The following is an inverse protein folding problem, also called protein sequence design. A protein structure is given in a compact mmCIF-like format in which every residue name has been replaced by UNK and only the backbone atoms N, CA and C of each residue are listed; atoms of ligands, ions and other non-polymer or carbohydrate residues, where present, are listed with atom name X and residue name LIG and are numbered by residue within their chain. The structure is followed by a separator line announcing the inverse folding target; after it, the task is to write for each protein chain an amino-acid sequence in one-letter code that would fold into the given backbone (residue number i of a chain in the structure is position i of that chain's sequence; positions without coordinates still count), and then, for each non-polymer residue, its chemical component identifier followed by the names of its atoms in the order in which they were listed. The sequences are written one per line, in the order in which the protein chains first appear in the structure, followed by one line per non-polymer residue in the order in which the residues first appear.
data_IF_454003537536
#
_entry.id   IF_454003537536
#
_cell.length_a   1.000
_cell.length_b   1.000
_cell.length_c   1.000
_cell.angle_alpha   90.00
_cell.angle_beta   90.00
_cell.angle_gamma   90.00
#
_symmetry.space_group_name_H-M   'P 1'
#
loop_
_entity.id
_entity.type
_entity.pdbx_description
1 polymer ?
#
# COMPACT_ATOMS: atom_id res chain seq x y z
N UNK A 1 10.93 8.05 -11.54
CA UNK A 1 10.70 7.40 -10.12
C UNK A 1 9.58 7.80 -9.08
N UNK A 2 8.66 7.20 -8.53
CA UNK A 2 7.74 7.78 -8.10
C UNK A 2 8.24 8.36 -6.85
N UNK A 3 7.35 9.23 -6.19
CA UNK A 3 8.05 9.73 -4.76
C UNK A 3 7.84 8.63 -3.72
N UNK A 4 9.00 8.83 -3.01
CA UNK A 4 9.15 8.57 -1.64
C UNK A 4 7.89 8.48 -0.54
N UNK A 5 6.65 8.45 -1.26
CA UNK A 5 6.05 8.36 -0.17
C UNK A 5 5.25 7.03 0.56
N UNK A 6 4.62 7.48 1.63
CA UNK A 6 4.04 6.06 2.49
C UNK A 6 3.11 6.50 2.99
N UNK A 7 1.89 5.03 2.47
CA UNK A 7 0.55 5.14 2.68
C UNK A 7 0.68 4.10 3.63
N UNK A 8 -0.21 4.72 5.14
CA UNK A 8 -1.22 3.81 5.93
C UNK A 8 -2.18 3.89 6.57
N UNK A 9 -3.05 2.86 6.65
CA UNK A 9 -4.53 3.43 7.03
C UNK A 9 -5.22 2.76 8.54
N UNK A 10 -6.03 2.64 9.11
CA UNK A 10 -6.84 1.84 9.94
C UNK A 10 -8.44 2.22 9.78
N UNK A 11 -8.65 0.71 10.21
CA UNK A 11 -10.51 0.60 10.04
C UNK A 11 -10.94 1.27 11.13
N UNK A 12 -11.98 1.89 10.96
CA UNK A 12 -12.71 2.56 12.23
C UNK A 12 -13.40 1.70 12.83
N UNK A 13 -12.86 0.85 13.59
CA UNK A 13 -13.48 -0.20 14.38
C UNK A 13 -13.57 -0.22 16.04
N UNK A 14 -13.93 0.86 16.77
CA UNK A 14 -14.30 1.60 18.16
C UNK A 14 -12.79 2.11 18.18
N UNK A 15 -12.52 2.08 19.67
CA UNK A 15 -11.43 3.24 20.13
C UNK A 15 -9.76 2.96 20.81
N UNK A 16 -8.80 3.24 20.15
CA UNK A 16 -7.42 3.23 19.97
C UNK A 16 -7.47 2.92 21.24
N UNK A 17 -6.04 1.38 21.51
CA UNK A 17 -5.57 1.12 22.32
C UNK A 17 -3.93 1.71 22.55
N UNK A 18 -3.42 1.56 24.01
CA UNK A 18 -2.03 1.44 24.07
C UNK A 18 -1.36 0.20 22.60
N UNK A 19 -1.82 -1.20 22.37
CA UNK A 19 -1.17 -1.79 21.92
C UNK A 19 -1.10 -0.84 20.10
N UNK A 20 -2.05 -0.70 20.19
CA UNK A 20 -1.98 0.37 18.55
C UNK A 20 -1.15 1.71 18.45
N UNK A 21 -1.01 2.22 20.02
CA UNK A 21 0.08 3.48 19.36
C UNK A 21 1.20 3.13 19.82
N UNK A 22 1.82 2.16 20.81
CA UNK A 22 3.27 1.61 20.36
C UNK A 22 2.96 0.43 18.61
N UNK A 23 2.57 -0.12 18.36
CA UNK A 23 2.34 -0.74 17.06
C UNK A 23 2.43 -0.24 15.93
N UNK A 24 0.89 1.64 16.21
CA UNK A 24 1.63 2.22 14.79
C UNK A 24 1.68 3.93 14.70
N UNK A 25 1.16 4.11 15.75
CA UNK A 25 0.97 5.43 15.74
C UNK A 25 2.33 5.91 16.49
N UNK A 26 3.44 5.72 17.21
CA UNK A 26 4.65 5.71 17.60
C UNK A 26 5.21 6.02 15.74
N UNK A 27 4.92 4.98 15.29
CA UNK A 27 5.81 4.99 14.09
C UNK A 27 5.54 5.99 13.19
N UNK A 28 3.99 5.89 12.83
CA UNK A 28 3.33 7.41 12.55
C UNK A 28 4.37 8.61 12.44
N UNK A 29 4.21 9.24 13.89
CA UNK A 29 4.90 10.10 14.44
C UNK A 29 6.55 10.13 13.57
N UNK A 30 7.08 9.56 14.07
CA UNK A 30 8.62 9.31 13.09
C UNK A 30 8.31 9.82 12.06
N UNK A 31 7.40 8.81 11.31
CA UNK A 31 7.73 8.44 10.03
C UNK A 31 7.40 9.93 8.63
N UNK A 32 6.44 10.20 9.47
CA UNK A 32 5.77 11.57 9.41
C UNK A 32 6.69 13.27 9.19
N UNK A 33 7.95 12.96 9.50
CA UNK A 33 9.28 14.30 9.47
C UNK A 33 10.41 13.40 8.23
N UNK A 34 9.96 11.92 7.89
CA UNK A 34 11.09 11.41 6.80
C UNK A 34 10.91 11.01 5.77
N UNK A 35 9.21 11.13 5.61
CA UNK A 35 8.71 10.60 4.61
C UNK A 35 7.52 11.58 3.81
N UNK A 36 6.90 11.83 2.67
CA UNK A 36 5.55 11.90 2.48
C UNK A 36 4.59 11.44 2.68
N UNK A 37 4.21 11.70 3.95
CA UNK A 37 2.87 10.69 4.90
C UNK A 37 1.42 10.46 4.38
N UNK A 38 0.89 9.71 3.69
CA UNK A 38 -0.57 9.63 3.52
C UNK A 38 -1.21 8.97 4.85
N UNK A 39 -1.73 9.57 5.72
CA UNK A 39 -2.52 8.47 6.30
C UNK A 39 -3.90 8.42 6.66
N UNK A 40 -5.20 7.72 6.72
CA UNK A 40 -6.26 7.31 6.42
C UNK A 40 -7.12 6.24 6.91
N UNK A 41 -8.44 6.88 7.63
CA UNK A 41 -9.31 6.16 7.93
C UNK A 41 -10.40 5.31 6.73
N UNK A 42 -9.81 4.51 7.04
CA UNK A 42 -10.14 3.07 6.19
C UNK A 42 -11.63 2.54 6.39
N UNK A 43 -12.64 3.35 5.90
CA UNK A 43 -14.54 3.67 6.73
C UNK A 43 -15.32 2.33 5.54
N UNK A 44 -15.08 2.18 4.10
CA UNK A 44 -15.70 1.38 3.54
C UNK A 44 -14.65 -0.13 4.02
N UNK A 45 -13.22 -0.21 4.06
CA UNK A 45 -13.05 -1.58 4.90
C UNK A 45 -13.46 -2.13 5.93
N UNK A 46 -14.08 -0.96 6.84
CA UNK A 46 -14.70 -1.24 8.14
C UNK A 46 -16.34 -1.82 7.48
N UNK A 47 -17.07 -1.68 6.28
CA UNK A 47 -17.88 -1.77 5.95
C UNK A 47 -18.26 -3.98 5.06
N UNK A 48 -16.72 -4.15 5.68
CA UNK A 48 -16.84 -5.32 5.24
C UNK A 48 -16.82 -6.38 5.76
N UNK A 49 -16.93 -6.13 7.13
CA UNK A 49 -17.47 -6.94 8.28
C UNK A 49 -18.77 -5.92 9.40
N UNK A 50 -18.61 -5.19 8.75
CA UNK A 50 -20.19 -4.28 9.77
C UNK A 50 -21.02 -3.66 9.07
N UNK A 51 -21.27 -4.60 7.74
CA UNK A 51 -22.27 -3.95 6.90
C UNK A 51 -23.59 -3.81 7.74
N UNK A 52 -23.98 -4.92 8.68
CA UNK A 52 -25.41 -4.90 9.15
C UNK A 52 -25.39 -4.00 10.48
N UNK A 53 -24.28 -3.15 11.11
CA UNK A 53 -24.16 -2.39 11.81
C UNK A 53 -23.20 -0.99 11.34
N UNK A 54 -23.65 -0.29 10.26
CA UNK A 54 -22.98 0.85 10.15
C UNK A 54 -22.73 1.79 10.62
N UNK A 55 -23.68 2.45 11.93
CA UNK A 55 -23.66 3.21 12.52
C UNK A 55 -22.64 3.22 13.43
N UNK A 56 -21.62 2.44 14.05
CA UNK A 56 -20.49 2.75 14.78
C UNK A 56 -19.44 3.02 14.08
N UNK A 57 -19.47 2.87 12.23
CA UNK A 57 -18.22 3.74 11.80
C UNK A 57 -18.08 4.78 11.85
N UNK A 58 -19.10 5.76 11.33
CA UNK A 58 -19.37 7.19 11.98
C UNK A 58 -18.67 7.96 12.78
N UNK A 59 -19.18 7.43 14.16
CA UNK A 59 -18.46 7.73 15.55
C UNK A 59 -17.02 7.69 15.54
N UNK A 60 -16.48 6.11 14.85
CA UNK A 60 -15.12 5.87 15.27
C UNK A 60 -13.96 6.41 14.17
N UNK A 61 -15.07 6.38 13.41
CA UNK A 61 -13.60 7.81 12.07
C UNK A 61 -13.25 8.99 12.76
N UNK A 62 -14.74 9.78 13.50
CA UNK A 62 -13.97 10.84 14.53
C UNK A 62 -13.15 10.56 15.41
N UNK A 63 -13.43 9.51 16.22
CA UNK A 63 -13.01 9.24 17.64
C UNK A 63 -11.16 9.37 17.00
N UNK A 64 -11.27 7.91 16.22
CA UNK A 64 -9.72 7.48 15.76
C UNK A 64 -9.33 8.64 14.83
N UNK A 65 -9.52 10.13 14.65
CA UNK A 65 -8.76 10.89 14.08
C UNK A 65 -8.34 11.79 15.12
N UNK A 66 -9.06 11.99 16.04
CA UNK A 66 -9.13 12.23 17.31
C UNK A 66 -7.63 11.70 18.25
N UNK A 67 -7.72 10.29 18.13
CA UNK A 67 -6.87 9.78 18.60
C UNK A 67 -5.39 10.11 17.93
N UNK A 68 -5.27 10.19 16.57
CA UNK A 68 -4.17 10.33 15.96
C UNK A 68 -3.68 11.87 16.01
N UNK A 69 -4.43 12.52 16.17
CA UNK A 69 -4.19 14.35 16.73
C UNK A 69 -3.43 14.32 18.11
N UNK A 70 -4.18 13.34 18.94
CA UNK A 70 -3.28 13.40 20.27
C UNK A 70 -2.37 12.54 20.58
N UNK A 71 -1.90 11.26 19.77
CA UNK A 71 -0.77 10.79 19.66
C UNK A 71 -0.26 11.62 19.18
N UNK A 72 -0.11 12.65 18.54
CA UNK A 72 1.54 13.57 17.95
C UNK A 72 1.31 13.20 16.39
N UNK A 73 0.38 13.05 15.71
CA UNK A 73 0.12 12.86 14.28
C UNK A 73 -0.27 14.37 13.75
N UNK A 74 0.51 15.12 12.90
CA UNK A 74 0.12 16.12 12.68
C UNK A 74 0.18 16.84 10.76
N UNK A 75 -0.89 17.19 11.03
CA UNK A 75 -1.47 17.27 9.40
C UNK A 75 -0.61 18.69 8.96
N UNK A 76 0.24 19.30 9.78
CA UNK A 76 1.48 19.97 8.57
C UNK A 76 2.89 19.25 8.32
N UNK A 77 2.61 17.67 8.72
CA UNK A 77 3.75 17.17 8.24
C UNK A 77 2.98 15.92 7.56
N UNK A 78 2.10 15.67 7.40
CA UNK A 78 1.01 14.43 6.89
C UNK A 78 -0.56 14.90 6.64
N UNK A 79 -0.08 14.40 5.42
CA UNK A 79 -1.89 14.44 4.53
C UNK A 79 -2.89 13.28 5.40
N UNK A 80 -3.68 13.64 6.31
CA UNK A 80 -5.40 12.93 6.99
C UNK A 80 -6.42 13.02 5.80
N UNK A 81 -6.99 11.85 6.03
CA UNK A 81 -8.12 12.17 4.60
C UNK A 81 -8.95 10.31 5.38
N UNK A 82 -10.21 10.58 4.89
CA UNK A 82 -11.39 9.49 5.53
C UNK A 82 -11.02 8.75 3.81
N UNK A 83 -11.26 7.67 3.48
CA UNK A 83 -11.51 6.53 2.35
C UNK A 83 -12.65 7.04 1.44
N UNK A 84 -13.82 6.99 2.22
CA UNK A 84 -15.40 7.71 1.59
C UNK A 84 -15.63 8.66 1.44
N UNK A 85 -14.36 9.76 1.55
CA UNK A 85 -14.21 11.03 1.09
C UNK A 85 -13.55 11.34 -0.03
N UNK A 86 -12.78 10.10 -0.83
CA UNK A 86 -11.93 10.22 -2.26
C UNK A 86 -12.65 8.84 -3.02
N UNK A 87 -13.41 9.57 -3.77
CA UNK A 87 -14.58 8.37 -4.93
C UNK A 87 -13.85 7.69 -5.51
N UNK A 88 -12.49 8.47 -5.90
CA UNK A 88 -11.58 7.40 -7.32
C UNK A 88 -10.98 6.36 -6.39
N UNK A 89 -10.90 6.30 -5.15
CA UNK A 89 -10.80 4.76 -4.75
C UNK A 89 -11.80 3.56 -4.91
N UNK A 90 -13.11 4.25 -5.13
CA UNK A 90 -13.82 3.50 -5.55
C UNK A 90 -13.75 2.98 -7.20
N UNK A 91 -13.88 3.93 -7.81
CA UNK A 91 -13.34 3.90 -9.45
C UNK A 91 -12.33 3.12 -9.82
N UNK A 92 -11.33 3.19 -9.14
CA UNK A 92 -10.04 2.45 -9.56
C UNK A 92 -9.98 0.79 -9.00
N UNK A 93 -10.68 0.67 -7.43
CA UNK A 93 -11.53 -0.23 -7.34
C UNK A 93 -12.18 -1.59 -8.24
N UNK A 94 -13.23 -0.54 -9.35
CA UNK A 94 -13.63 -1.41 -10.12
C UNK A 94 -12.96 -1.50 -11.45
N UNK A 95 -12.27 -0.35 -11.84
CA UNK A 95 -10.99 -0.39 -12.82
C UNK A 95 -10.20 -1.89 -12.68
N UNK A 96 -9.58 -2.15 -12.01
CA UNK A 96 -8.92 -2.94 -10.95
C UNK A 96 -10.11 -4.52 -10.89
N UNK A 97 -11.14 -4.54 -10.64
CA UNK A 97 -11.88 -5.75 -10.73
C UNK A 97 -12.06 -6.49 -12.45
N UNK A 98 -12.11 -5.88 -12.93
CA UNK A 98 -11.97 -6.20 -15.03
C UNK A 98 -10.81 -7.10 -15.01
N UNK A 99 -9.42 -6.74 -14.60
CA UNK A 99 -8.27 -7.34 -14.64
C UNK A 99 -7.99 -8.41 -13.61
N UNK A 100 -8.79 -8.13 -12.59
CA UNK A 100 -8.45 -9.38 -11.52
C UNK A 100 -8.89 -10.56 -11.35
N UNK A 101 -8.00 -11.68 -11.17
CA UNK A 101 -8.36 -13.26 -11.35
C UNK A 101 -9.33 -13.37 -10.31
N UNK A 102 -10.14 -14.19 -10.43
CA UNK A 102 -11.23 -14.40 -8.92
C UNK A 102 -10.67 -15.18 -8.14
N UNK A 103 -9.16 -16.64 -8.38
CA UNK A 103 -8.52 -17.00 -8.10
C UNK A 103 -7.46 -16.65 -7.25
N UNK A 104 -7.23 -15.24 -7.44
CA UNK A 104 -6.26 -14.96 -6.68
C UNK A 104 -6.55 -14.37 -5.32
N UNK A 105 -8.03 -13.47 -4.94
CA UNK A 105 -8.41 -12.93 -3.62
C UNK A 105 -8.55 -14.65 -3.27
N UNK A 106 -9.28 -15.58 -3.64
CA UNK A 106 -9.41 -16.46 -3.11
C UNK A 106 -8.61 -17.56 -2.61
N UNK A 107 -6.86 -16.99 -2.80
CA UNK A 107 -5.71 -17.71 -2.35
C UNK A 107 -5.15 -17.13 -1.00
N UNK A 108 -5.71 -15.32 -0.87
CA UNK A 108 -4.98 -14.71 0.05
C UNK A 108 -5.47 -15.52 1.16
N UNK A 109 -4.14 -15.33 2.35
CA UNK A 109 -4.15 -16.40 3.47
C UNK A 109 -4.94 -16.06 4.43
N UNK A 110 -4.90 -14.59 4.73
CA UNK A 110 -6.27 -14.10 5.94
C UNK A 110 -7.13 -14.01 5.27
N UNK A 111 -8.07 -14.26 4.27
CA UNK A 111 -9.17 -14.45 3.46
C UNK A 111 -10.30 -15.61 4.49
N UNK A 112 -8.98 -16.76 4.46
CA UNK A 112 -9.64 -18.14 4.56
C UNK A 112 -9.81 -18.39 6.24
N UNK A 113 -8.65 -17.52 6.77
CA UNK A 113 -8.53 -17.72 8.02
C UNK A 113 -9.61 -16.81 8.90
N UNK A 114 -9.95 -16.13 8.18
CA UNK A 114 -10.83 -14.83 9.04
C UNK A 114 -12.88 -15.42 9.09
N UNK A 115 -12.87 -15.71 7.60
CA UNK A 115 -13.98 -16.60 7.62
C UNK A 115 -13.85 -17.66 8.84
N UNK A 116 -12.48 -18.21 8.87
CA UNK A 116 -13.01 -19.55 10.45
C UNK A 116 -12.95 -19.14 11.77
N UNK A 117 -12.62 -17.56 11.90
CA UNK A 117 -12.43 -16.97 13.43
C UNK A 117 -13.76 -16.26 13.49
N UNK A 118 -14.43 -15.81 12.28
CA UNK A 118 -15.23 -14.80 12.38
C UNK A 118 -16.89 -15.95 12.27
N UNK A 119 -17.10 -16.79 12.86
CA UNK A 119 -17.99 -17.51 12.56
C UNK A 119 -19.41 -17.36 12.73
N UNK A 120 -19.73 -16.31 13.82
CA UNK A 120 -20.74 -15.08 14.15
C UNK A 120 -21.87 -14.57 13.18
N UNK A 121 -20.68 -14.04 11.97
CA UNK A 121 -21.05 -12.87 10.90
C UNK A 121 -20.50 -13.37 9.65
N UNK A 122 -21.42 -13.40 9.05
CA UNK A 122 -21.57 -14.08 7.67
C UNK A 122 -21.06 -13.38 6.94
N UNK A 123 -19.67 -13.61 6.51
CA UNK A 123 -18.40 -13.28 5.51
C UNK A 123 -18.69 -13.73 4.58
N UNK A 124 -19.65 -14.35 3.84
CA UNK A 124 -19.51 -14.94 2.28
C UNK A 124 -20.33 -13.79 1.23
N UNK A 125 -19.68 -12.75 1.40
CA UNK A 125 -20.00 -11.57 0.81
C UNK A 125 -19.10 -10.98 -0.17
N UNK A 126 -19.51 -10.73 -1.50
CA UNK A 126 -18.37 -10.24 -2.22
C UNK A 126 -17.47 -9.21 -1.86
N UNK A 127 -18.10 -8.27 -1.11
CA UNK A 127 -16.96 -7.45 -0.26
C UNK A 127 -15.88 -7.71 0.48
N UNK A 128 -16.58 -8.73 1.08
CA UNK A 128 -15.14 -9.07 2.03
C UNK A 128 -14.56 -10.10 0.85
N UNK A 129 -14.85 -10.63 -0.25
CA UNK A 129 -13.91 -11.46 -0.58
C UNK A 129 -13.04 -10.10 -1.81
N UNK A 130 -13.23 -9.27 -2.23
CA UNK A 130 -12.81 -7.71 -2.40
C UNK A 130 -11.77 -7.26 -2.04
N UNK A 131 -11.68 -6.92 -0.57
CA UNK A 131 -11.13 -6.20 0.03
C UNK A 131 -9.75 -6.28 -0.26
N UNK A 132 -8.55 -7.01 -0.31
CA UNK A 132 -7.64 -6.86 -0.81
C UNK A 132 -7.47 -6.05 -2.09
N UNK A 133 -8.20 -6.22 -2.84
CA UNK A 133 -8.39 -5.28 -4.17
C UNK A 133 -8.71 -3.97 -4.12
N UNK A 134 -9.78 -3.52 -2.84
CA UNK A 134 -9.96 -2.62 -2.50
C UNK A 134 -8.34 -1.62 -1.65
N UNK A 135 -8.09 -2.22 -0.84
CA UNK A 135 -6.84 -2.21 -0.29
C UNK A 135 -5.59 -1.86 -1.13
N UNK A 136 -5.68 -2.77 -2.61
CA UNK A 136 -4.80 -2.19 -3.94
C UNK A 136 -4.98 -0.86 -4.23
N UNK A 137 -6.52 -0.78 -4.66
CA UNK A 137 -6.58 0.64 -4.92
C UNK A 137 -6.40 1.65 -4.00
N UNK A 138 -6.28 1.49 -3.19
CA UNK A 138 -6.16 2.74 -1.78
C UNK A 138 -4.46 3.21 -1.93
N UNK A 139 -3.85 1.71 -2.06
CA UNK A 139 -2.19 2.13 -2.31
C UNK A 139 -2.14 2.32 -3.73
N UNK A 140 -2.40 2.26 -4.99
CA UNK A 140 -1.83 2.20 -6.03
C UNK A 140 -2.38 3.94 -6.86
N UNK A 141 -3.36 4.22 -6.35
CA UNK A 141 -4.18 5.37 -6.46
C UNK A 141 -3.52 6.86 -6.06
N UNK A 142 -2.27 6.63 -4.98
CA UNK A 142 -1.53 7.46 -4.65
C UNK A 142 -0.42 7.12 -5.22
N UNK A 143 -0.03 6.01 -5.91
CA UNK A 143 1.59 5.49 -6.27
C UNK A 143 2.34 5.34 -5.11
N UNK A 144 1.54 4.78 -4.11
CA UNK A 144 2.71 4.83 -2.56
C UNK A 144 3.85 3.92 -3.33
N UNK A 145 5.52 4.29 -2.56
CA UNK A 145 6.21 3.41 -2.85
C UNK A 145 6.55 2.52 -1.23
N UNK A 146 5.84 3.31 -0.66
CA UNK A 146 6.35 2.16 1.03
C UNK A 146 4.93 2.14 2.01
N UNK A 147 4.62 0.69 2.29
CA UNK A 147 3.27 0.67 3.20
C UNK A 147 4.07 -0.03 4.66
N UNK A 148 3.74 0.62 5.46
CA UNK A 148 3.93 0.31 6.77
C UNK A 148 3.10 -1.04 7.20
N UNK A 149 3.52 -1.79 7.31
CA UNK A 149 2.57 -3.29 7.67
C UNK A 149 3.26 -4.70 9.09
N UNK A 150 2.64 -5.07 9.48
CA UNK A 150 2.96 -6.04 9.97
C UNK A 150 2.97 -7.41 9.32
N UNK A 151 3.70 -8.41 9.64
CA UNK A 151 4.32 -9.57 9.18
C UNK A 151 2.62 -10.09 8.21
N UNK A 152 1.67 -10.56 9.27
CA UNK A 152 0.45 -10.85 8.76
C UNK A 152 -0.11 -9.89 7.17
N UNK A 153 0.42 -9.09 7.34
CA UNK A 153 -0.38 -8.09 5.83
C UNK A 153 0.87 -8.14 4.55
N UNK A 154 1.50 -8.25 4.90
CA UNK A 154 2.98 -8.73 3.97
C UNK A 154 2.38 -9.49 2.71
N UNK A 155 1.46 -10.51 2.77
CA UNK A 155 0.48 -11.31 1.64
C UNK A 155 -0.50 -9.93 1.15
N UNK A 156 -1.03 -9.05 1.26
CA UNK A 156 -1.90 -7.84 0.54
C UNK A 156 -0.96 -7.31 -0.28
N UNK A 157 0.13 -6.88 0.43
CA UNK A 157 1.37 -5.94 0.13
C UNK A 157 2.01 -7.20 -1.56
N UNK A 158 1.99 -8.20 -1.43
CA UNK A 158 2.79 -8.76 -2.26
C UNK A 158 0.64 -8.85 -3.23
N UNK A 159 0.08 -9.27 -3.24
CA UNK A 159 -1.16 -9.39 -3.38
C UNK A 159 -1.03 -7.32 -4.97
N UNK A 160 -1.05 -6.42 -4.04
CA UNK A 160 -0.88 -5.41 -4.26
C UNK A 160 0.30 -4.89 -5.96
N UNK A 161 1.21 -5.64 -4.89
CA UNK A 161 2.48 -5.70 -6.32
C UNK A 161 1.57 -6.29 -7.55
N UNK A 162 1.18 -7.74 -7.54
CA UNK A 162 0.77 -8.41 -8.97
C UNK A 162 -0.10 -7.56 -9.46
N UNK A 163 -0.94 -7.06 -9.02
CA UNK A 163 -2.48 -5.95 -9.32
C UNK A 163 -1.46 -5.06 -10.34
N UNK A 164 -0.02 -4.21 -9.82
CA UNK A 164 0.60 -3.17 -10.18
C UNK A 164 1.25 -3.51 -11.75
N UNK A 165 1.97 -4.80 -11.39
CA UNK A 165 2.48 -5.83 -12.65
C UNK A 165 1.27 -5.88 -13.96
N UNK A 166 0.32 -6.11 -13.48
CA UNK A 166 -0.73 -6.82 -14.41
C UNK A 166 -1.21 -5.26 -14.97
N UNK A 167 -1.52 -5.05 -14.25
CA UNK A 167 -1.87 -3.37 -14.54
C UNK A 167 -1.32 -2.76 -15.75
N UNK A 168 0.24 -2.62 -14.99
CA UNK A 168 1.04 -2.07 -16.52
C UNK A 168 1.43 -3.26 -17.67
N UNK A 169 1.60 -4.48 -17.45
CA UNK A 169 1.36 -5.29 -18.29
C UNK A 169 0.39 -5.08 -19.32
N UNK A 170 -1.09 -4.77 -18.91
CA UNK A 170 -1.95 -4.38 -19.86
C UNK A 170 -2.39 -2.92 -20.83
N UNK A 171 -1.70 -2.22 -19.67
CA UNK A 171 -2.09 -0.89 -20.45
C UNK A 171 -0.66 -0.18 -20.56
N UNK A 172 0.15 -0.58 -20.33
CA UNK A 172 1.80 0.02 -19.99
C UNK A 172 2.52 0.11 -21.38
N UNK A 173 1.80 -1.18 -22.80
CA UNK A 173 2.14 -1.30 -23.74
C UNK A 173 1.49 -0.40 -24.73
N UNK A 174 2.23 0.71 -24.92
CA UNK A 174 1.86 1.45 -26.46
C UNK A 174 1.76 1.55 -27.43
N UNK A 175 1.02 1.30 -28.15
CA UNK A 175 1.08 1.27 -29.97
C UNK A 175 2.76 1.52 -30.62
N UNK A 176 3.49 0.61 -30.99
CA UNK A 176 5.13 0.86 -31.39
C UNK A 176 5.96 1.06 -29.97
N UNK A 177 5.52 0.83 -29.10
CA UNK A 177 6.52 0.71 -27.74
C UNK A 177 7.67 0.58 -27.91
N UNK A 178 8.07 -0.65 -28.50
CA UNK A 178 9.55 -1.08 -28.41
C UNK A 178 10.39 0.04 -29.59
N UNK A 179 9.97 0.32 -30.50
CA UNK A 179 10.01 1.65 -31.64
C UNK A 179 10.49 2.35 -31.07
N UNK A 180 9.15 2.78 -29.96
CA UNK A 180 9.63 4.35 -29.86
C UNK A 180 10.63 4.40 -28.17
N UNK A 181 10.78 3.20 -27.98
CA UNK A 181 11.78 2.99 -26.57
C UNK A 181 13.42 2.92 -27.05
N UNK A 182 13.49 1.64 -28.67
CA UNK A 182 14.80 1.73 -29.31
C UNK A 182 15.02 4.00 -29.69
N UNK A 183 14.06 4.24 -30.49
CA UNK A 183 14.19 5.68 -30.37
C UNK A 183 14.81 6.60 -29.29
N UNK A 184 14.21 6.41 -28.19
CA UNK A 184 14.11 7.03 -26.67
C UNK A 184 15.98 6.38 -26.49
N UNK A 185 16.51 5.14 -26.51
CA UNK A 185 17.58 4.78 -26.27
C UNK A 185 18.83 5.65 -27.35
N UNK A 186 18.87 5.61 -28.37
CA UNK A 186 19.30 6.92 -29.44
C UNK A 186 19.42 7.95 -28.36
N UNK A 187 18.37 8.72 -27.78
CA UNK A 187 18.52 9.58 -27.50
C UNK A 187 19.30 9.61 -25.94
N UNK A 188 20.24 8.90 -25.73
CA UNK A 188 20.94 8.74 -24.27
C UNK A 188 22.52 9.16 -25.27
N UNK A 189 22.81 9.06 -26.16
CA UNK A 189 24.32 8.90 -27.26
C UNK A 189 24.95 7.46 -26.91
N UNK A 190 25.65 7.79 -28.45
CA UNK A 190 26.61 6.36 -28.44
C UNK A 190 26.46 5.33 -27.17
N UNK A 191 27.54 5.90 -26.60
CA UNK A 191 28.51 5.75 -24.87
C UNK A 191 27.54 4.98 -24.07
N UNK A 192 26.44 5.60 -24.16
CA UNK A 192 25.47 5.41 -23.31
C UNK A 192 24.37 4.35 -23.60
N UNK A 193 23.87 4.95 -24.28
CA UNK A 193 22.90 3.55 -25.45
C UNK A 193 23.70 2.28 -25.44
N UNK A 194 25.09 2.14 -25.41
CA UNK A 194 25.80 1.08 -25.57
C UNK A 194 25.71 0.43 -24.21
N UNK A 195 25.92 1.16 -23.25
CA UNK A 195 25.86 0.55 -21.98
C UNK A 195 24.88 0.35 -21.57
N UNK A 196 23.45 0.65 -21.66
CA UNK A 196 22.17 1.14 -21.21
C UNK A 196 21.31 -0.52 -21.96
N UNK A 197 21.81 -0.77 -23.64
CA UNK A 197 21.54 -2.14 -24.18
C UNK A 197 22.29 -3.42 -23.23
N UNK A 198 23.70 -3.45 -22.70
CA UNK A 198 24.24 -4.18 -22.24
C UNK A 198 23.97 -4.66 -20.95
N UNK A 199 23.27 -3.17 -20.28
CA UNK A 199 22.62 -3.83 -19.03
C UNK A 199 21.65 -4.04 -19.04
N UNK A 200 20.94 -4.01 -19.97
CA UNK A 200 19.09 -4.85 -20.03
C UNK A 200 19.02 -5.83 -20.43
N UNK A 201 20.28 -6.62 -21.82
CA UNK A 201 20.29 -7.81 -22.14
C UNK A 201 20.96 -8.41 -20.92
N UNK A 202 22.40 -8.12 -20.08
CA UNK A 202 22.01 -8.62 -19.06
C UNK A 202 21.06 -9.40 -17.40
N UNK A 203 20.46 -8.32 -17.34
CA UNK A 203 19.16 -8.09 -16.68
C UNK A 203 18.27 -9.26 -17.27
N UNK A 204 18.09 -8.85 -18.32
CA UNK A 204 16.71 -10.12 -19.21
C UNK A 204 16.83 -11.35 -19.26
N UNK A 205 17.87 -12.03 -19.84
CA UNK A 205 18.77 -13.00 -20.26
C UNK A 205 19.27 -13.68 -18.62
N UNK A 206 19.70 -13.24 -17.53
CA UNK A 206 20.58 -13.77 -16.80
C UNK A 206 19.99 -13.83 -14.97
N UNK A 207 19.19 -12.49 -15.35
CA UNK A 207 18.59 -11.90 -14.55
C UNK A 207 19.00 -10.90 -13.30
N UNK A 208 20.00 -10.37 -14.02
CA UNK A 208 21.03 -9.46 -12.94
C UNK A 208 21.02 -8.23 -12.50
N UNK A 209 20.52 -8.54 -11.20
CA UNK A 209 20.00 -7.27 -10.72
C UNK A 209 20.55 -6.19 -10.15
N UNK A 210 22.14 -6.40 -10.27
CA UNK A 210 23.04 -5.64 -9.78
C UNK A 210 23.27 -4.48 -11.14
N UNK A 211 22.82 -5.37 -12.42
CA UNK A 211 22.97 -4.74 -13.94
C UNK A 211 21.83 -3.53 -13.59
N UNK A 212 20.29 -4.07 -13.72
CA UNK A 212 18.98 -3.39 -13.53
C UNK A 212 19.46 -2.35 -12.62
N UNK A 213 20.03 -2.15 -11.46
CA UNK A 213 20.66 -0.93 -10.46
C UNK A 213 21.40 -0.12 -11.59
N UNK A 214 22.26 -0.34 -11.59
CA UNK A 214 23.12 0.30 -12.57
C UNK A 214 22.67 1.09 -13.96
N UNK A 215 21.74 0.48 -14.88
CA UNK A 215 20.60 0.79 -15.50
C UNK A 215 19.94 1.69 -15.36
N UNK A 216 19.28 1.73 -13.88
CA UNK A 216 17.92 2.77 -13.52
C UNK A 216 18.80 3.59 -13.08
N UNK A 217 20.05 3.72 -12.58
CA UNK A 217 21.22 4.88 -12.08
C UNK A 217 21.47 5.86 -13.05
N UNK A 218 22.04 5.06 -14.15
CA UNK A 218 22.47 5.85 -15.81
C UNK A 218 20.92 6.42 -16.18
N UNK A 219 19.73 5.98 -15.92
CA UNK A 219 18.82 6.83 -16.57
C UNK A 219 18.68 8.33 -15.61
N UNK A 220 18.56 7.69 -14.47
CA UNK A 220 18.14 9.22 -13.31
C UNK A 220 19.00 10.28 -13.36
N UNK A 221 20.57 9.68 -13.90
CA UNK A 221 20.90 11.21 -14.35
C UNK A 221 21.25 11.39 -15.06
N UNK A 222 19.90 11.10 -16.05
CA UNK A 222 20.00 11.83 -17.76
C UNK A 222 18.80 13.08 -17.39
N UNK A 223 19.28 14.12 -17.04
CA UNK A 223 18.50 15.54 -17.52
C UNK A 223 17.82 15.95 -18.78
N UNK A 224 18.40 15.53 -19.69
CA UNK A 224 18.30 15.54 -20.95
C UNK A 224 16.62 14.92 -21.44
N UNK A 225 16.36 13.52 -20.71
CA UNK A 225 15.35 12.46 -21.34
C UNK A 225 13.74 13.53 -20.96
N UNK A 226 12.97 13.46 -21.94
CA UNK A 226 11.72 13.72 -21.28
C UNK A 226 11.00 12.92 -20.77
N UNK A 227 10.09 13.12 -19.98
CA UNK A 227 9.57 12.06 -18.40
C UNK A 227 9.28 10.64 -19.70
N UNK A 228 8.34 10.97 -20.30
CA UNK A 228 7.84 10.05 -21.28
C UNK A 228 8.61 8.86 -22.26
N UNK A 229 9.80 9.54 -22.43
CA UNK A 229 11.10 8.52 -22.82
C UNK A 229 11.79 7.66 -21.71
N UNK A 230 12.10 8.97 -20.58
CA UNK A 230 12.65 7.91 -18.95
C UNK A 230 11.77 6.87 -18.80
N UNK A 231 10.12 7.12 -18.69
CA UNK A 231 9.34 6.06 -18.11
C UNK A 231 9.52 4.55 -19.40
N UNK A 232 9.86 5.58 -20.14
CA UNK A 232 9.41 3.73 -21.46
C UNK A 232 10.78 3.48 -21.32
N UNK A 233 12.09 3.83 -21.19
CA UNK A 233 13.01 3.38 -20.95
C UNK A 233 12.99 2.30 -19.56
N UNK A 234 12.76 2.74 -18.63
CA UNK A 234 12.59 1.72 -17.14
C UNK A 234 11.62 0.84 -17.53
N UNK A 235 10.27 1.06 -18.51
CA UNK A 235 9.58 -0.20 -18.90
C UNK A 235 10.54 -1.25 -20.12
N UNK A 236 11.01 -0.72 -21.00
CA UNK A 236 12.04 -1.61 -21.28
C UNK A 236 13.22 -2.41 -20.74
N UNK A 237 13.40 -1.65 -20.26
CA UNK A 237 14.74 -2.41 -19.47
C UNK A 237 14.30 -3.53 -18.57
N UNK A 238 13.44 -3.49 -17.78
CA UNK A 238 12.72 -4.56 -17.43
C UNK A 238 11.93 -5.91 -18.31
N UNK A 239 11.72 -5.42 -19.42
CA UNK A 239 10.96 -6.41 -20.65
C UNK A 239 9.48 -6.10 -20.90
N UNK A 240 9.28 -4.79 -20.08
CA UNK A 240 7.84 -4.60 -19.65
C UNK A 240 7.03 -3.34 -20.76
N UNK A 241 6.00 -2.56 -20.63
CA UNK A 241 5.76 -1.90 -21.39
C UNK A 241 5.87 -0.44 -20.08
N UNK A 242 5.46 0.95 -20.70
CA UNK A 242 5.31 1.79 -19.37
C UNK A 242 4.97 1.15 -17.95
N UNK A 243 5.79 2.08 -17.13
CA UNK A 243 5.28 1.78 -15.69
C UNK A 243 4.42 2.75 -15.56
N UNK A 244 3.02 2.17 -15.07
CA UNK A 244 1.79 3.11 -14.87
C UNK A 244 1.57 3.62 -13.16
N UNK A 245 1.93 2.17 -12.59
CA UNK A 245 1.38 1.76 -10.63
C UNK A 245 2.55 1.80 -10.32
N UNK A 246 3.01 2.09 -9.20
CA UNK A 246 3.89 1.45 -8.82
C UNK A 246 4.28 0.53 -8.49
N UNK A 247 5.12 -0.38 -7.61
CA UNK A 247 5.22 -1.65 -7.02
C UNK A 247 5.38 -1.22 -6.04
N UNK A 248 4.66 -1.03 -4.46
CA UNK A 248 4.87 -0.77 -3.44
C UNK A 248 5.86 -2.29 -2.44
N UNK A 249 6.56 -1.48 -1.83
CA UNK A 249 7.06 -2.41 -0.46
C UNK A 249 6.29 -1.99 0.75
N UNK A 250 6.67 -3.31 1.55
CA UNK A 250 6.23 -3.64 2.56
C UNK A 250 7.19 -3.01 3.85
N UNK A 251 7.05 -2.14 4.45
CA UNK A 251 7.77 -1.78 5.12
C UNK A 251 7.06 -2.68 6.69
N UNK A 252 8.19 -3.42 7.16
CA UNK A 252 7.47 -3.87 8.41
C UNK A 252 8.20 -3.03 9.59
N UNK A 253 7.10 -2.93 10.09
CA UNK A 253 6.66 -2.43 11.55
C UNK A 253 7.49 -3.42 12.48
N UNK A 254 8.54 -2.49 13.83
CA UNK A 254 9.19 -3.84 14.55
C UNK A 254 7.92 -4.14 15.13
N UNK A 255 7.73 -5.52 15.46
CA UNK A 255 6.43 -5.83 16.04
C UNK A 255 6.59 -5.71 17.60
N UNK A 256 6.22 -4.75 18.27
CA UNK A 256 6.07 -4.45 19.16
C UNK A 256 4.70 -5.25 19.79
N UNK A 257 5.06 -6.76 20.22
CA UNK A 257 3.48 -7.48 21.16
C UNK A 257 3.13 -6.52 22.32
N UNK A 258 2.58 -5.66 22.19
CA UNK A 258 2.18 -4.81 23.51
C UNK A 258 0.81 -6.04 24.57
N UNK A 259 1.70 -6.23 25.44
CA UNK A 259 1.24 -7.26 26.74
C UNK A 259 -0.06 -6.54 26.84
N UNK A 260 -1.11 -7.25 27.02
CA UNK A 260 -2.45 -6.65 27.57
C UNK A 260 -2.21 -7.06 29.40
N UNK A 261 -3.16 -6.17 30.09
CA UNK A 261 -3.67 -6.65 31.62
C UNK A 261 -3.63 -8.44 32.15
N UNK A 262 -3.26 -9.01 31.27
CA UNK A 262 -3.40 -10.60 31.10
C UNK A 262 -1.78 -10.85 30.96
N UNK A 263 -1.26 -10.26 30.56
CA UNK A 263 0.04 -10.92 29.88
C UNK A 263 0.33 -11.53 28.48
N UNK A 264 -0.88 -11.21 27.65
CA UNK A 264 -1.69 -12.00 26.30
C UNK A 264 -1.32 -10.69 25.81
N UNK A 265 -1.54 -10.71 24.03
CA UNK A 265 -1.13 -10.32 23.20
C UNK A 265 -2.80 -8.69 23.58
N UNK A 266 -2.28 -7.54 23.80
CA UNK A 266 -3.50 -6.66 23.71
C UNK A 266 -4.56 -6.69 22.74
N UNK A 267 -5.54 -6.53 23.16
CA UNK A 267 -6.77 -7.00 21.83
C UNK A 267 -7.84 -6.87 22.70
N UNK A 268 -8.80 -5.67 22.08
CA UNK A 268 -10.22 -5.67 22.19
C UNK A 268 -10.61 -7.37 22.97
N UNK A 269 -10.59 -8.24 21.57
CA UNK A 269 -11.70 -9.45 21.91
C UNK A 269 -11.44 -10.06 22.84
N UNK A 270 -10.03 -10.17 24.02
CA UNK A 270 -9.59 -10.32 25.03
C UNK A 270 -9.90 -9.66 26.36
N UNK A 271 -10.43 -8.48 26.21
CA UNK A 271 -10.69 -7.60 27.11
C UNK A 271 -9.61 -7.12 28.23
N UNK A 272 -8.63 -7.04 27.43
CA UNK A 272 -7.26 -7.07 28.16
C UNK A 272 -6.76 -5.18 27.75
N UNK A 273 -7.10 -4.59 27.23
CA UNK A 273 -6.77 -2.87 26.80
C UNK A 273 -7.10 -2.32 27.90
N UNK A 274 -5.75 -1.10 27.33
CA UNK A 274 -5.65 0.50 28.26
C UNK A 274 -6.38 1.10 26.60
N UNK A 275 -7.40 1.65 27.25
CA UNK A 275 -7.78 2.76 25.57
C UNK A 275 -6.99 3.55 25.76
N UNK A 276 -6.66 4.82 24.69
CA UNK A 276 -5.95 6.00 24.51
C UNK A 276 -7.03 7.34 25.28
N UNK A 277 -8.31 7.11 26.01
CA UNK A 277 -9.02 8.03 26.71
C UNK A 277 -9.62 7.56 27.45
N UNK A 278 -8.69 6.99 28.31
CA UNK A 278 -9.40 6.20 29.65
C UNK A 278 -9.28 7.25 30.61
N UNK A 279 -9.91 7.61 31.87
CA UNK A 279 -10.09 8.28 32.40
C UNK A 279 -8.96 8.28 33.71
N UNK A 280 -8.01 9.04 33.96
CA UNK A 280 -6.96 8.96 34.95
C UNK A 280 -7.30 8.00 36.07
N UNK A 281 -8.18 8.03 36.46
CA UNK A 281 -9.20 7.11 37.52
C UNK A 281 -9.15 5.74 37.20
N UNK A 282 -9.31 5.51 35.88
CA UNK A 282 -9.52 3.81 35.40
C UNK A 282 -7.63 3.09 35.17
N UNK A 283 -6.77 4.11 35.36
CA UNK A 283 -5.24 3.24 34.76
C UNK A 283 -4.58 2.81 35.96
N UNK A 284 -5.72 3.06 37.27
CA UNK A 284 -4.87 2.59 38.37
C UNK A 284 -4.61 1.32 39.14
#
# INVERSE_FOLDING_TARGET
MFADRVLSGMRPTGSLHLGHYHGVLKNWVQMQHEYECLFFVADWHALTTHYDTPQVIEQSVWDMVVDWLAAGVDPAHATLFIQSRVPEHAELHLLLSMITPLGWLERVPTYKDQQEKLTEKDLSTYGFLGYPLLQSADILIYRATHVPVGEDQVPHIEFTREIARRFNHIYGREIGFEEKAEAAVKKLGSKKARLYTELRTRYQEQGDDEALESAKSLLDEQQSLSHGDRERLFGYLEGGGKMILSEPQAMLTAASKMPGLDGQKMSKSYNNTITLREDEASVG
#
